data_IF_154306211951
#
_entry.id   IF_154306211951
#
_cell.length_a   1.000
_cell.length_b   1.000
_cell.length_c   1.000
_cell.angle_alpha   90.00
_cell.angle_beta   90.00
_cell.angle_gamma   90.00
#
_symmetry.space_group_name_H-M   'P 1'
#
loop_
_entity.id
_entity.type
_entity.pdbx_description
1 polymer ?
#
# COMPACT_ATOMS: atom_id res chain seq x y z
N UNK A 1 13.15 56.38 -18.17
CA UNK A 1 11.74 56.58 -17.66
C UNK A 1 10.99 55.87 -19.07
N UNK A 2 10.31 54.48 -19.04
CA UNK A 2 9.46 54.34 -19.73
C UNK A 2 8.26 53.05 -19.20
N UNK A 3 7.22 53.90 -19.65
CA UNK A 3 5.97 53.54 -18.16
C UNK A 3 5.56 52.28 -18.52
N UNK A 4 4.96 51.49 -17.06
CA UNK A 4 5.03 50.12 -17.05
C UNK A 4 2.83 50.22 -17.46
N UNK A 5 2.37 50.82 -18.24
CA UNK A 5 0.89 50.80 -18.49
C UNK A 5 0.98 49.37 -19.12
N UNK A 6 1.75 48.34 -20.08
CA UNK A 6 1.40 47.15 -21.08
C UNK A 6 0.63 46.19 -20.34
N UNK A 7 1.39 45.94 -18.90
CA UNK A 7 0.90 45.26 -17.70
C UNK A 7 -0.84 45.00 -17.51
N UNK A 8 -0.83 46.70 -17.39
CA UNK A 8 -2.46 46.96 -16.27
C UNK A 8 -3.52 46.72 -17.92
N UNK A 9 -3.27 46.75 -19.23
CA UNK A 9 -4.31 46.87 -19.99
C UNK A 9 -4.48 45.50 -20.24
N UNK A 10 -3.58 44.97 -20.60
CA UNK A 10 -3.32 43.30 -20.61
C UNK A 10 -4.64 42.94 -19.48
N UNK A 11 -4.47 42.79 -18.49
CA UNK A 11 -5.28 42.31 -17.26
C UNK A 11 -6.70 42.71 -17.30
N UNK A 12 -6.79 44.41 -17.74
CA UNK A 12 -8.13 44.82 -18.36
C UNK A 12 -8.80 44.25 -18.93
N UNK A 13 -8.47 43.89 -20.19
CA UNK A 13 -9.30 43.06 -21.84
C UNK A 13 -9.25 41.66 -20.74
N UNK A 14 -8.47 41.14 -20.27
CA UNK A 14 -8.66 39.50 -19.80
C UNK A 14 -10.03 39.76 -19.40
N UNK A 15 -10.49 40.71 -18.04
CA UNK A 15 -11.31 40.92 -16.91
C UNK A 15 -12.38 41.31 -18.12
N UNK A 16 -12.64 41.83 -19.04
CA UNK A 16 -13.35 42.43 -19.82
C UNK A 16 -14.57 41.32 -20.67
N UNK A 17 -13.20 40.58 -21.28
CA UNK A 17 -13.61 39.69 -21.98
C UNK A 17 -14.12 38.13 -20.97
N UNK A 18 -13.66 37.81 -19.93
CA UNK A 18 -14.05 37.33 -19.00
C UNK A 18 -15.74 37.69 -18.42
N UNK A 19 -16.07 39.17 -18.42
CA UNK A 19 -17.42 39.94 -18.07
C UNK A 19 -17.99 39.24 -19.51
N UNK A 20 -18.01 39.69 -20.43
CA UNK A 20 -18.79 39.76 -21.97
C UNK A 20 -19.47 38.30 -22.60
N UNK A 21 -18.14 37.22 -22.11
CA UNK A 21 -18.67 35.60 -21.98
C UNK A 21 -19.87 35.56 -21.51
N UNK A 22 -20.79 35.77 -21.18
CA UNK A 22 -21.99 35.31 -19.82
C UNK A 22 -21.92 34.12 -20.28
N UNK A 23 -22.30 33.29 -19.06
CA UNK A 23 -22.10 32.04 -18.63
C UNK A 23 -22.19 30.81 -19.45
N UNK A 24 -20.86 30.40 -20.15
CA UNK A 24 -20.85 29.50 -20.78
C UNK A 24 -21.61 28.60 -20.39
N UNK A 25 -22.76 28.26 -21.69
CA UNK A 25 -23.43 27.25 -21.71
C UNK A 25 -22.99 25.15 -22.00
N UNK A 26 -21.91 25.42 -22.12
CA UNK A 26 -20.99 23.92 -21.93
C UNK A 26 -20.58 23.76 -20.92
N UNK A 27 -21.13 24.32 -19.41
CA UNK A 27 -20.59 23.84 -18.48
C UNK A 27 -21.87 22.64 -17.80
N UNK A 28 -21.29 21.35 -18.04
CA UNK A 28 -21.91 20.02 -17.66
C UNK A 28 -22.68 20.30 -16.23
N UNK A 29 -23.79 20.07 -15.58
CA UNK A 29 -24.67 20.11 -14.48
C UNK A 29 -23.43 19.75 -13.62
N UNK A 30 -23.29 20.82 -12.47
CA UNK A 30 -22.59 20.51 -11.11
C UNK A 30 -22.85 19.30 -10.22
N UNK A 31 -24.09 18.20 -10.98
CA UNK A 31 -24.46 17.00 -10.52
C UNK A 31 -22.72 16.20 -10.82
N UNK A 32 -22.70 16.26 -12.00
CA UNK A 32 -21.91 15.45 -12.99
C UNK A 32 -20.27 15.53 -11.89
N UNK A 33 -19.64 16.87 -11.75
CA UNK A 33 -18.46 17.02 -10.72
C UNK A 33 -18.68 16.46 -9.84
N UNK A 34 -19.87 16.56 -8.55
CA UNK A 34 -20.27 16.18 -7.23
C UNK A 34 -20.59 14.70 -7.44
N UNK A 35 -20.80 13.69 -8.45
CA UNK A 35 -20.68 12.37 -8.52
C UNK A 35 -19.36 11.85 -9.04
N UNK A 36 -18.29 12.20 -9.11
CA UNK A 36 -16.95 12.11 -9.50
C UNK A 36 -16.40 12.59 -8.27
N UNK A 37 -16.78 13.45 -7.97
CA UNK A 37 -16.06 13.66 -6.09
C UNK A 37 -16.68 13.04 -5.10
N UNK A 38 -18.04 12.56 -5.33
CA UNK A 38 -18.36 11.50 -4.27
C UNK A 38 -18.03 9.96 -4.69
N UNK A 39 -17.82 9.70 -5.97
CA UNK A 39 -17.29 8.44 -5.82
C UNK A 39 -15.94 8.25 -5.81
N UNK A 40 -14.87 9.23 -5.81
CA UNK A 40 -13.65 9.15 -5.26
C UNK A 40 -13.60 9.29 -3.55
N UNK A 41 -14.60 9.91 -2.79
CA UNK A 41 -14.92 9.94 -1.74
C UNK A 41 -15.07 8.45 -1.57
N UNK A 42 -16.14 8.00 -2.02
CA UNK A 42 -16.35 6.42 -1.57
C UNK A 42 -15.48 5.22 -1.69
N UNK A 43 -14.41 5.73 -2.57
CA UNK A 43 -13.11 4.73 -3.30
C UNK A 43 -12.03 5.13 -2.46
N UNK A 44 -12.14 6.34 -1.62
CA UNK A 44 -11.07 6.19 -0.58
C UNK A 44 -11.50 5.98 0.60
N UNK A 45 -12.61 6.07 1.02
CA UNK A 45 -13.39 5.35 2.49
C UNK A 45 -13.18 3.81 2.29
N UNK A 46 -13.56 2.99 1.10
CA UNK A 46 -13.40 1.36 0.89
C UNK A 46 -12.15 1.27 0.78
N UNK A 47 -11.05 1.68 0.54
CA UNK A 47 -9.53 1.59 0.58
C UNK A 47 -9.58 1.97 1.71
N UNK A 48 -9.33 2.93 2.66
CA UNK A 48 -8.99 3.16 4.36
C UNK A 48 -9.46 2.03 5.30
N UNK A 49 -10.83 1.04 4.63
CA UNK A 49 -10.96 0.32 5.64
C UNK A 49 -10.66 -0.94 4.64
N UNK A 50 -10.04 -1.19 4.00
CA UNK A 50 -9.19 -2.20 3.36
C UNK A 50 -7.33 -2.02 4.07
N UNK A 51 -7.16 -0.95 4.04
CA UNK A 51 -6.00 -0.40 4.76
C UNK A 51 -5.90 -1.23 6.15
N UNK A 52 -6.65 -0.40 7.28
CA UNK A 52 -7.27 -0.69 8.61
C UNK A 52 -7.09 -2.56 8.76
N UNK A 53 -7.68 -2.80 7.46
CA UNK A 53 -7.80 -5.13 7.45
C UNK A 53 -6.78 -5.60 7.43
N UNK A 54 -5.71 -5.14 6.53
CA UNK A 54 -4.65 -5.43 6.16
C UNK A 54 -3.84 -4.84 7.80
N UNK A 55 -3.34 -3.92 8.01
CA UNK A 55 -2.79 -3.25 9.32
C UNK A 55 -3.44 -4.46 10.40
N UNK A 56 -4.70 -4.83 10.62
CA UNK A 56 -5.09 -5.43 11.81
C UNK A 56 -5.02 -6.97 11.98
N UNK A 57 -4.59 -7.27 10.39
CA UNK A 57 -4.39 -8.79 9.90
C UNK A 57 -2.93 -8.93 10.17
N UNK A 58 -2.24 -8.31 9.78
CA UNK A 58 -0.48 -8.25 10.04
C UNK A 58 -0.41 -7.88 11.72
N UNK A 59 -0.89 -7.26 12.36
CA UNK A 59 -0.23 -7.45 13.87
C UNK A 59 -0.74 -8.86 14.54
N UNK A 60 -2.20 -9.15 14.08
CA UNK A 60 -2.99 -10.34 14.53
C UNK A 60 -1.76 -11.08 14.38
N UNK A 61 -1.26 -11.27 13.43
CA UNK A 61 -0.41 -12.71 12.90
C UNK A 61 1.08 -12.50 13.26
N UNK A 62 1.64 -11.44 13.34
CA UNK A 62 2.77 -10.74 14.13
C UNK A 62 2.50 -11.70 15.83
N UNK A 63 1.66 -11.11 16.36
CA UNK A 63 1.12 -11.85 17.40
C UNK A 63 1.31 -13.16 18.09
N UNK A 64 0.26 -13.70 16.64
CA UNK A 64 0.04 -15.31 16.56
C UNK A 64 1.33 -16.15 16.58
N UNK A 65 2.49 -15.79 15.61
CA UNK A 65 3.85 -15.60 15.02
C UNK A 65 4.88 -15.99 16.51
N UNK A 66 4.45 -15.00 17.07
CA UNK A 66 5.88 -14.64 18.56
C UNK A 66 5.02 -15.74 19.50
N UNK A 67 3.74 -15.66 19.58
CA UNK A 67 3.49 -16.70 20.60
C UNK A 67 3.85 -18.39 20.05
N UNK A 68 3.67 -18.69 18.46
CA UNK A 68 3.82 -19.76 18.23
C UNK A 68 5.64 -20.29 18.08
N UNK A 69 6.54 -19.16 18.02
CA UNK A 69 7.94 -19.05 18.07
C UNK A 69 8.36 -19.54 19.94
N UNK A 70 7.56 -19.04 20.25
CA UNK A 70 8.09 -18.90 21.98
C UNK A 70 7.28 -20.39 22.50
N UNK A 71 5.84 -21.15 22.06
CA UNK A 71 5.38 -22.44 22.31
C UNK A 71 6.55 -23.23 21.19
N UNK A 72 7.75 -23.42 20.68
CA UNK A 72 8.50 -24.17 20.40
C UNK A 72 9.76 -24.04 20.95
N UNK A 73 9.91 -22.83 20.79
CA UNK A 73 11.19 -22.37 21.88
C UNK A 73 11.28 -22.59 23.52
N UNK A 74 10.00 -23.14 23.91
CA UNK A 74 9.57 -23.86 24.94
C UNK A 74 10.41 -25.17 25.37
N UNK A 75 10.96 -25.17 26.44
CA UNK A 75 12.35 -26.09 27.06
C UNK A 75 12.00 -27.63 26.15
N UNK A 76 10.66 -27.70 27.02
CA UNK A 76 10.02 -29.30 26.33
C UNK A 76 10.46 -29.59 24.89
N UNK A 77 10.46 -29.04 23.98
CA UNK A 77 10.83 -29.10 22.74
C UNK A 77 12.40 -28.80 22.15
N UNK A 78 13.30 -28.26 23.01
CA UNK A 78 14.25 -27.67 22.82
C UNK A 78 15.30 -29.16 22.97
N UNK A 79 15.33 -30.18 23.31
CA UNK A 79 15.90 -31.22 23.32
C UNK A 79 16.07 -32.44 21.85
N UNK A 80 14.58 -31.87 21.09
CA UNK A 80 14.47 -32.47 19.26
C UNK A 80 14.64 -31.56 18.78
N UNK A 81 14.58 -29.94 19.01
CA UNK A 81 15.31 -29.17 18.20
C UNK A 81 17.33 -28.79 18.08
N UNK A 82 17.31 -28.93 19.34
CA UNK A 82 18.84 -29.58 19.23
C UNK A 82 19.64 -30.66 18.78
N UNK A 83 18.51 -31.78 18.52
CA UNK A 83 19.15 -32.91 18.11
C UNK A 83 18.99 -32.96 16.18
N UNK A 84 17.90 -32.39 15.42
CA UNK A 84 17.49 -31.78 14.59
C UNK A 84 19.00 -31.88 12.84
N UNK A 85 20.03 -31.99 13.51
CA UNK A 85 21.48 -32.05 12.68
C UNK A 85 22.19 -33.29 12.94
N UNK A 86 21.77 -34.17 14.45
CA UNK A 86 22.36 -34.78 14.63
C UNK A 86 22.14 -36.32 14.56
N UNK A 87 20.78 -36.43 13.73
CA UNK A 87 20.11 -37.58 13.22
C UNK A 87 21.00 -38.16 12.07
N UNK A 88 21.88 -39.03 12.60
CA UNK A 88 23.04 -39.52 11.53
C UNK A 88 22.38 -40.27 10.56
N UNK A 89 21.28 -40.35 10.49
CA UNK A 89 20.56 -41.30 9.11
C UNK A 89 20.65 -40.56 8.25
N UNK A 90 21.29 -40.27 7.48
CA UNK A 90 20.92 -39.76 6.01
C UNK A 90 20.59 -41.07 5.24
N UNK A 91 19.40 -40.72 5.13
CA UNK A 91 18.36 -42.04 3.98
C UNK A 91 18.99 -41.57 2.98
N UNK A 92 19.24 -40.66 1.87
CA UNK A 92 19.80 -40.47 0.60
C UNK A 92 21.88 -40.96 0.86
N UNK A 93 22.15 -41.33 1.75
CA UNK A 93 23.37 -41.64 1.71
C UNK A 93 23.84 -43.21 0.75
N UNK A 94 24.08 -43.50 -0.23
CA UNK A 94 23.81 -44.45 -1.07
C UNK A 94 25.36 -45.98 -0.63
N UNK A 95 24.67 -46.55 -0.17
CA UNK A 95 26.04 -47.78 0.66
C UNK A 95 26.99 -47.97 -0.69
N UNK A 96 27.34 -47.54 -1.78
CA UNK A 96 28.14 -48.06 -2.91
C UNK A 96 29.93 -47.77 -2.36
N UNK A 97 29.87 -46.94 -1.75
CA UNK A 97 31.20 -46.62 -1.38
C UNK A 97 31.97 -47.26 -0.06
N UNK A 98 31.26 -48.24 0.78
CA UNK A 98 31.81 -49.28 1.79
C UNK A 98 32.70 -49.71 1.70
N UNK A 99 33.52 -50.64 0.51
CA UNK A 99 33.75 -51.45 -0.16
C UNK A 99 34.71 -51.15 -1.22
N UNK A 100 35.80 -50.66 -0.67
CA UNK A 100 37.33 -50.87 -1.66
C UNK A 100 38.30 -50.09 -0.60
N UNK A 101 38.89 -50.74 0.68
CA UNK A 101 40.21 -50.36 0.88
C UNK A 101 40.66 -51.75 1.09
#
# INVERSE_FOLDING_TARGET
>A
MICPFSSSLGFLLLLIGYAAAGPDPDLRPRAVRSSACQEHTNLHNRLDVVEKKVEDTVEKLEVELATLLDAINAPKWRPLLDNAGQTAVDILDDPELRGQS
#
